data_IF_745632824761
#
_entry.id   IF_745632824761
#
_cell.length_a   1.000
_cell.length_b   1.000
_cell.length_c   1.000
_cell.angle_alpha   90.00
_cell.angle_beta   90.00
_cell.angle_gamma   90.00
#
_symmetry.space_group_name_H-M   'P 1'
#
loop_
_entity.id
_entity.type
_entity.pdbx_description
1 polymer ?
#
# COMPACT_ATOMS: atom_id res chain seq x y z
N UNK A 1 -36.29 -19.26 -32.93
CA UNK A 1 -34.73 -19.46 -32.66
C UNK A 1 -34.56 -18.77 -31.27
N UNK A 2 -34.51 -19.61 -30.15
CA UNK A 2 -34.53 -19.18 -28.72
C UNK A 2 -32.68 -18.76 -28.97
N UNK A 3 -32.39 -17.54 -28.69
CA UNK A 3 -30.85 -17.40 -28.64
C UNK A 3 -30.52 -18.32 -27.46
N UNK A 4 -29.63 -19.13 -27.18
CA UNK A 4 -28.92 -19.51 -26.02
C UNK A 4 -28.21 -18.61 -25.56
N UNK A 5 -28.65 -17.81 -24.27
CA UNK A 5 -27.87 -17.04 -23.55
C UNK A 5 -26.63 -17.60 -22.73
N UNK A 6 -25.14 -17.56 -23.40
CA UNK A 6 -23.94 -17.75 -22.87
C UNK A 6 -23.72 -17.59 -21.25
N UNK A 7 -24.12 -18.95 -20.74
CA UNK A 7 -23.33 -18.88 -18.92
C UNK A 7 -22.04 -18.05 -19.12
N UNK A 8 -22.23 -16.67 -18.63
CA UNK A 8 -20.64 -16.05 -18.75
C UNK A 8 -20.46 -16.38 -16.71
N UNK A 9 -19.78 -17.51 -16.88
CA UNK A 9 -18.93 -17.78 -15.55
C UNK A 9 -18.26 -16.57 -14.98
N UNK A 10 -18.63 -16.65 -13.98
CA UNK A 10 -18.29 -15.30 -13.08
C UNK A 10 -17.19 -15.47 -12.97
N UNK A 11 -15.64 -15.06 -12.71
CA UNK A 11 -14.75 -15.47 -12.72
C UNK A 11 -14.86 -15.07 -10.91
N UNK A 12 -14.81 -16.01 -9.79
CA UNK A 12 -14.77 -15.60 -8.89
C UNK A 12 -13.37 -15.37 -8.78
N UNK A 13 -12.67 -13.73 -8.18
CA UNK A 13 -11.12 -14.05 -7.87
C UNK A 13 -11.05 -14.80 -6.57
N UNK A 14 -10.05 -14.91 -7.18
CA UNK A 14 -9.60 -15.79 -5.65
C UNK A 14 -9.22 -14.69 -4.97
N UNK A 15 -9.51 -15.21 -3.42
CA UNK A 15 -9.70 -14.02 -2.37
C UNK A 15 -8.85 -12.81 -2.37
N UNK A 16 -9.70 -11.73 -2.46
CA UNK A 16 -8.96 -10.50 -3.14
C UNK A 16 -7.72 -10.09 -2.65
N UNK A 17 -6.96 -9.17 -2.92
CA UNK A 17 -5.64 -8.64 -2.55
C UNK A 17 -5.89 -7.89 -1.23
N UNK A 18 -7.01 -7.69 -1.12
CA UNK A 18 -7.68 -6.72 -0.11
C UNK A 18 -7.42 -7.93 1.08
N UNK A 19 -8.04 -8.77 0.75
CA UNK A 19 -8.43 -9.65 2.18
C UNK A 19 -6.62 -10.41 2.58
N UNK A 20 -5.95 -10.47 1.73
CA UNK A 20 -4.79 -10.94 1.96
C UNK A 20 -4.00 -10.15 2.42
N UNK A 21 -4.02 -8.22 2.44
CA UNK A 21 -3.26 -7.63 2.88
C UNK A 21 -3.83 -6.70 4.21
N UNK A 22 -5.35 -6.78 4.36
CA UNK A 22 -5.89 -6.17 5.66
C UNK A 22 -6.69 -7.20 6.07
N UNK A 23 -6.47 -6.76 7.56
CA UNK A 23 -7.43 -7.46 8.37
C UNK A 23 -9.01 -7.28 8.12
N UNK A 24 -10.22 -8.15 8.55
CA UNK A 24 -10.97 -7.94 7.70
C UNK A 24 -12.10 -6.49 7.99
N UNK A 25 -12.16 -6.04 8.86
CA UNK A 25 -13.12 -4.66 9.38
C UNK A 25 -12.87 -3.58 8.48
N UNK A 26 -10.84 -3.93 7.68
CA UNK A 26 -10.66 -2.76 7.51
C UNK A 26 -10.58 -3.36 6.00
N UNK A 27 -10.55 -3.94 5.13
CA UNK A 27 -11.00 -5.05 4.17
C UNK A 27 -12.18 -4.58 3.68
N UNK A 28 -13.24 -5.23 4.58
CA UNK A 28 -14.59 -4.83 4.43
C UNK A 28 -15.09 -2.86 4.33
N UNK A 29 -13.99 -2.48 4.66
CA UNK A 29 -14.22 -1.15 4.72
C UNK A 29 -13.90 0.02 3.43
N UNK A 30 -12.67 -1.00 3.08
CA UNK A 30 -12.52 -0.18 1.54
C UNK A 30 -13.10 -0.83 0.42
N UNK A 31 -13.92 -2.12 0.72
CA UNK A 31 -14.33 -2.54 -0.55
C UNK A 31 -15.79 -1.18 -0.66
N UNK A 32 -15.89 -0.80 0.37
CA UNK A 32 -17.01 0.55 0.06
C UNK A 32 -16.75 1.80 -0.62
N UNK A 33 -15.38 1.65 -1.21
CA UNK A 33 -15.10 2.95 -1.70
C UNK A 33 -15.98 3.21 -2.83
N UNK A 34 -16.54 4.61 -2.79
CA UNK A 34 -17.07 4.82 -4.30
C UNK A 34 -16.32 5.37 -5.38
N UNK A 35 -14.68 5.48 -5.24
CA UNK A 35 -14.04 5.57 -6.40
C UNK A 35 -14.03 7.16 -6.81
N UNK A 36 -14.32 8.23 -5.61
CA UNK A 36 -14.70 9.67 -5.72
C UNK A 36 -13.65 10.23 -6.53
N UNK A 37 -12.51 10.36 -5.69
CA UNK A 37 -11.14 10.65 -5.90
C UNK A 37 -10.45 11.64 -4.86
N UNK A 38 -11.40 11.59 -4.33
CA UNK A 38 -10.86 12.95 -3.04
C UNK A 38 -8.99 12.44 -2.21
N UNK A 39 -8.97 11.20 -2.47
CA UNK A 39 -7.69 10.91 -1.69
C UNK A 39 -6.87 10.98 -2.39
N UNK A 40 -6.86 10.82 -3.93
CA UNK A 40 -6.00 11.45 -4.77
C UNK A 40 -5.34 12.72 -5.20
N UNK A 41 -6.71 13.76 -4.59
CA UNK A 41 -7.13 15.50 -4.65
C UNK A 41 -6.38 15.86 -3.69
N UNK A 42 -6.01 15.31 -2.68
CA UNK A 42 -5.36 15.55 -1.72
C UNK A 42 -3.75 15.17 -1.20
N UNK A 43 -3.58 14.37 -2.04
CA UNK A 43 -2.25 13.73 -2.05
C UNK A 43 -1.11 14.24 -2.56
N UNK A 44 -0.45 14.88 -1.53
CA UNK A 44 1.28 15.79 -1.62
C UNK A 44 1.99 14.77 -2.92
N UNK A 45 2.05 13.65 -2.75
CA UNK A 45 3.21 12.89 -3.80
C UNK A 45 2.47 12.03 -5.01
N UNK A 46 1.37 12.50 -5.13
CA UNK A 46 0.02 12.35 -6.11
C UNK A 46 1.00 12.26 -7.89
N UNK A 47 1.55 12.97 -7.75
CA UNK A 47 2.42 13.56 -8.75
C UNK A 47 3.76 12.71 -9.08
N UNK A 48 3.91 11.98 -8.67
CA UNK A 48 5.48 11.78 -8.30
C UNK A 48 5.09 9.90 -8.45
N UNK A 49 3.60 9.21 -7.84
CA UNK A 49 3.19 7.83 -8.14
C UNK A 49 2.74 7.41 -9.44
N UNK A 50 3.24 5.97 -9.62
CA UNK A 50 2.85 5.76 -10.95
C UNK A 50 1.32 5.43 -11.28
N UNK A 51 0.76 4.90 -10.22
CA UNK A 51 -1.20 5.41 -9.94
C UNK A 51 -1.27 6.24 -8.52
N UNK A 52 -1.80 7.18 -8.92
CA UNK A 52 -2.60 7.73 -8.01
C UNK A 52 -3.44 6.70 -6.71
N UNK A 53 -3.46 7.67 -5.49
CA UNK A 53 -3.90 6.57 -4.50
C UNK A 53 -5.63 6.04 -5.32
N UNK A 54 -6.53 6.39 -5.43
CA UNK A 54 -7.84 5.78 -6.00
C UNK A 54 -7.48 5.13 -7.01
N UNK A 55 -6.60 5.25 -7.83
CA UNK A 55 -6.50 4.12 -9.17
C UNK A 55 -5.60 2.50 -8.21
N UNK A 56 -4.58 3.03 -6.93
CA UNK A 56 -4.02 1.91 -6.58
C UNK A 56 -5.41 0.80 -5.83
N UNK A 57 -6.07 1.56 -4.92
CA UNK A 57 -7.30 1.07 -4.26
C UNK A 57 -8.26 -0.01 -5.62
N UNK A 58 -8.20 0.77 -6.99
CA UNK A 58 -8.75 0.13 -7.53
C UNK A 58 -8.48 -1.08 -8.23
N UNK A 59 -7.06 -0.70 -7.97
CA UNK A 59 -6.43 -1.80 -8.79
C UNK A 59 -5.53 -3.41 -7.61
N UNK A 60 -5.99 -2.81 -6.15
CA UNK A 60 -6.18 -3.92 -4.77
C UNK A 60 -7.72 -4.60 -5.35
N UNK A 61 -8.84 -3.63 -5.61
CA UNK A 61 -10.42 -4.34 -5.65
C UNK A 61 -10.15 -4.88 -6.71
N UNK A 62 -10.01 -5.39 -7.87
CA UNK A 62 -9.56 -5.46 -8.46
C UNK A 62 -8.96 -7.16 -8.74
N UNK A 63 -8.11 -7.43 -7.55
CA UNK A 63 -7.30 -8.22 -7.30
C UNK A 63 -5.40 -8.33 -8.11
N UNK A 64 -5.23 -7.07 -9.02
CA UNK A 64 -3.93 -7.28 -10.08
C UNK A 64 -3.11 -6.86 -8.61
N UNK A 65 -2.65 -8.09 -8.21
CA UNK A 65 -1.07 -8.13 -7.13
C UNK A 65 -0.24 -7.83 -7.74
N UNK A 66 0.07 -8.05 -8.69
CA UNK A 66 1.40 -7.62 -9.56
C UNK A 66 1.11 -6.32 -10.00
N UNK A 67 0.65 -5.69 -10.18
CA UNK A 67 0.58 -4.26 -11.18
C UNK A 67 0.78 -3.25 -9.05
N UNK A 68 -0.38 -3.54 -8.61
CA UNK A 68 0.06 -3.36 -7.00
C UNK A 68 1.40 -2.98 -6.34
N UNK A 69 1.88 -4.72 -6.62
CA UNK A 69 3.33 -4.94 -5.84
C UNK A 69 4.56 -4.27 -6.48
N UNK A 70 4.67 -3.84 -8.03
CA UNK A 70 5.48 -3.37 -8.47
C UNK A 70 5.15 -1.96 -8.94
N UNK A 71 4.35 -1.12 -8.32
CA UNK A 71 4.50 -0.32 -8.66
C UNK A 71 5.15 0.79 -7.11
N UNK A 72 5.79 1.93 -7.53
CA UNK A 72 6.11 2.63 -6.29
C UNK A 72 4.92 3.48 -5.46
N UNK A 73 3.74 3.53 -5.85
CA UNK A 73 2.81 4.48 -5.29
C UNK A 73 2.88 4.58 -3.65
N UNK A 74 2.73 3.11 -2.95
CA UNK A 74 2.28 3.12 -1.65
C UNK A 74 3.94 3.40 -1.20
N UNK A 75 5.44 2.92 -1.88
CA UNK A 75 6.66 3.43 -1.50
C UNK A 75 6.88 5.09 -0.90
N UNK A 76 6.11 5.55 -2.03
CA UNK A 76 6.16 7.04 -1.76
C UNK A 76 4.88 7.54 -1.18
N UNK A 77 4.33 7.06 -0.33
CA UNK A 77 3.31 7.49 0.76
C UNK A 77 3.76 8.50 2.33
N UNK A 78 4.20 9.33 2.30
CA UNK A 78 4.67 9.85 3.40
C UNK A 78 3.69 9.97 4.91
N UNK A 79 2.56 9.44 4.92
CA UNK A 79 1.80 9.03 5.89
C UNK A 79 0.87 10.49 6.53
N UNK A 80 0.68 11.07 5.53
CA UNK A 80 -0.07 12.40 6.25
C UNK A 80 -1.24 12.50 6.49
N UNK A 81 -1.67 11.55 6.43
CA UNK A 81 -3.50 10.90 6.63
C UNK A 81 -4.16 11.92 5.85
N UNK A 82 -3.88 12.81 4.90
CA UNK A 82 -4.84 13.99 4.20
C UNK A 82 -6.07 13.00 3.42
N UNK A 83 -5.70 11.71 2.87
CA UNK A 83 -6.50 11.17 2.14
C UNK A 83 -7.11 10.56 3.25
N UNK A 84 -7.02 9.72 4.41
CA UNK A 84 -8.14 9.13 5.47
C UNK A 84 -9.23 10.19 6.27
N UNK A 85 -8.27 11.36 6.00
CA UNK A 85 -9.10 12.59 6.74
C UNK A 85 -10.29 13.20 5.73
N UNK A 86 -9.96 12.80 4.69
CA UNK A 86 -11.11 13.78 3.88
C UNK A 86 -11.58 12.50 2.84
N UNK A 87 -11.59 11.51 3.12
CA UNK A 87 -12.29 10.54 2.52
C UNK A 87 -13.63 10.33 3.03
N UNK A 88 -14.89 10.16 2.09
CA UNK A 88 -16.49 10.74 2.54
C UNK A 88 -17.05 9.44 3.03
N UNK A 89 -16.06 7.96 2.78
CA UNK A 89 -16.57 6.64 3.40
C UNK A 89 -15.54 6.63 4.51
N UNK A 90 -15.01 7.52 5.21
CA UNK A 90 -14.53 6.97 6.50
C UNK A 90 -13.15 6.00 6.16
N UNK A 91 -12.59 6.22 5.11
CA UNK A 91 -11.78 4.79 5.21
C UNK A 91 -10.18 5.25 5.41
N UNK A 92 -9.50 4.26 5.99
CA UNK A 92 -8.26 4.79 6.79
C UNK A 92 -7.15 4.12 5.47
N UNK A 93 -7.07 4.98 4.59
CA UNK A 93 -6.18 4.80 3.52
C UNK A 93 -4.95 4.54 3.72
N UNK A 94 -4.04 5.56 4.86
CA UNK A 94 -2.94 5.69 5.44
C UNK A 94 -2.39 4.50 6.45
N UNK A 95 -3.58 3.94 6.85
CA UNK A 95 -3.04 2.42 7.23
C UNK A 95 -3.07 1.13 6.55
N UNK A 96 -3.79 1.55 5.32
CA UNK A 96 -3.70 0.62 4.03
C UNK A 96 -2.65 0.66 3.41
N UNK A 97 -1.82 2.02 2.99
CA UNK A 97 -0.70 2.33 2.42
C UNK A 97 0.05 1.20 3.32
N UNK A 98 0.57 1.98 4.80
CA UNK A 98 0.93 1.01 5.70
C UNK A 98 1.49 -0.84 5.80
N UNK A 99 -0.03 -1.04 5.47
CA UNK A 99 -0.29 -2.63 5.63
C UNK A 99 -0.04 -2.89 4.06
N UNK A 100 0.18 -2.21 2.96
CA UNK A 100 0.55 -2.60 1.92
C UNK A 100 2.47 -2.91 1.64
N UNK A 101 3.24 -1.68 2.21
CA UNK A 101 4.59 -1.71 3.07
C UNK A 101 4.28 -2.84 3.55
N UNK A 102 4.26 -3.61 4.11
CA UNK A 102 4.54 -4.55 5.26
C UNK A 102 4.23 -6.27 4.22
N UNK A 103 3.17 -6.01 3.74
CA UNK A 103 2.77 -7.20 2.59
C UNK A 103 4.06 -7.10 1.82
N UNK A 104 4.26 -6.23 1.11
CA UNK A 104 5.14 -5.89 0.31
C UNK A 104 6.68 -6.64 0.11
N UNK A 105 7.14 -6.35 1.71
CA UNK A 105 8.43 -6.74 2.13
C UNK A 105 8.53 -8.29 2.53
N UNK A 106 7.20 -8.38 2.52
CA UNK A 106 6.89 -9.87 3.34
C UNK A 106 6.58 -11.18 1.91
N UNK A 107 6.76 -10.01 0.92
CA UNK A 107 6.40 -10.77 -0.46
C UNK A 107 7.72 -10.85 -1.26
N UNK A 108 8.94 -10.94 -0.50
CA UNK A 108 10.15 -10.24 -1.18
C UNK A 108 10.11 -9.15 -2.39
N UNK A 109 9.19 -7.86 -2.13
CA UNK A 109 9.37 -6.98 -3.43
C UNK A 109 10.22 -6.03 -3.06
N UNK A 110 10.83 -5.75 -4.52
CA UNK A 110 12.06 -5.02 -4.46
C UNK A 110 11.99 -3.33 -3.58
N UNK A 111 12.23 -2.98 -2.61
CA UNK A 111 12.15 -1.47 -2.09
C UNK A 111 13.08 -0.90 -3.26
N UNK A 112 12.45 0.40 -3.60
CA UNK A 112 12.94 1.31 -4.69
C UNK A 112 14.87 2.06 -4.32
N UNK A 113 15.42 1.92 -4.79
CA UNK A 113 17.00 2.61 -4.21
C UNK A 113 16.70 3.99 -3.13
N UNK A 114 16.01 4.81 -3.88
CA UNK A 114 15.66 6.04 -3.28
C UNK A 114 14.86 5.88 -2.21
N UNK A 115 14.16 5.34 -1.40
CA UNK A 115 13.32 5.06 -0.42
C UNK A 115 14.26 4.52 0.90
N UNK A 116 15.09 3.29 -0.05
CA UNK A 116 16.78 2.53 1.16
C UNK A 116 17.76 4.10 1.67
N UNK A 117 17.77 4.79 0.20
CA UNK A 117 18.66 6.02 0.84
C UNK A 117 17.86 7.50 1.50
N UNK A 118 16.67 7.50 1.55
CA UNK A 118 16.11 8.27 2.33
C UNK A 118 15.54 7.84 3.85
N UNK A 119 15.50 6.47 3.83
CA UNK A 119 15.53 5.56 4.96
C UNK A 119 16.84 5.38 5.95
N UNK A 120 17.95 5.68 5.29
CA UNK A 120 19.07 5.82 5.64
C UNK A 120 19.58 7.15 6.54
N UNK A 121 19.31 7.76 5.58
CA UNK A 121 19.74 9.47 5.97
C UNK A 121 18.91 9.87 7.05
N UNK A 122 17.35 9.37 6.75
CA UNK A 122 16.82 9.53 8.58
C UNK A 122 17.00 8.58 9.64
N UNK A 123 17.88 7.64 9.58
CA UNK A 123 18.49 6.60 10.43
C UNK A 123 19.66 7.47 11.13
N UNK A 124 20.49 7.89 10.02
CA UNK A 124 21.64 8.55 10.22
C UNK A 124 21.48 9.90 11.22
N UNK A 125 20.75 10.80 10.76
CA UNK A 125 20.08 11.86 11.54
C UNK A 125 19.56 11.62 12.95
N UNK A 126 18.67 10.32 12.69
CA UNK A 126 18.11 10.32 14.15
C UNK A 126 19.27 10.04 15.35
N UNK A 127 20.39 9.13 14.73
CA UNK A 127 21.82 8.66 15.35
C UNK A 127 22.60 9.98 15.62
N UNK A 128 22.45 11.01 15.88
CA UNK A 128 23.20 11.85 15.63
C UNK A 128 22.62 13.27 16.69
N UNK A 129 21.24 12.83 17.04
CA UNK A 129 20.38 13.06 18.00
C UNK A 129 20.37 13.03 19.01
N UNK A 130 20.80 11.39 19.27
CA UNK A 130 20.75 10.57 20.53
C UNK A 130 18.93 10.26 21.01
N UNK A 131 18.08 10.81 20.55
CA UNK A 131 16.68 10.53 20.49
C UNK A 131 16.65 8.36 20.47
N UNK A 132 16.77 8.16 21.47
CA UNK A 132 16.25 6.50 21.53
C UNK A 132 14.34 6.54 21.20
N UNK A 133 14.19 7.05 19.87
CA UNK A 133 12.48 6.81 19.86
C UNK A 133 12.06 5.38 19.23
N UNK A 134 11.13 4.75 19.88
CA UNK A 134 10.37 3.27 19.59
C UNK A 134 10.01 3.19 18.22
N UNK A 135 10.14 4.03 17.14
CA UNK A 135 10.46 4.34 15.87
C UNK A 135 11.08 3.07 15.01
N UNK A 136 12.31 3.04 15.79
CA UNK A 136 13.73 2.24 15.26
C UNK A 136 13.46 1.40 15.90
N UNK A 137 12.28 0.43 16.79
CA UNK A 137 12.25 -0.75 16.90
C UNK A 137 11.63 -1.68 15.35
N UNK A 138 10.39 -0.96 14.84
CA UNK A 138 9.70 -1.64 14.13
C UNK A 138 10.46 -1.44 12.51
N UNK A 139 11.27 -0.93 12.45
CA UNK A 139 12.43 -1.16 11.10
C UNK A 139 13.86 -1.78 11.25
N UNK A 140 14.29 -1.54 12.27
CA UNK A 140 15.37 -2.73 12.23
C UNK A 140 15.08 -4.60 12.81
N UNK A 141 14.27 -4.50 13.43
CA UNK A 141 13.78 -6.14 13.44
C UNK A 141 13.33 -6.73 12.60
N UNK A 142 12.81 -5.84 11.16
CA UNK A 142 12.66 -6.25 9.67
C UNK A 142 14.00 -6.38 8.96
N UNK A 143 14.95 -5.66 9.51
CA UNK A 143 16.09 -5.51 8.65
C UNK A 143 17.24 -6.44 9.11
N UNK A 144 16.92 -6.93 10.19
CA UNK A 144 18.06 -7.99 10.81
C UNK A 144 17.42 -9.28 10.55
N UNK A 145 16.14 -9.69 10.07
CA UNK A 145 15.90 -11.30 9.26
C UNK A 145 16.32 -11.80 8.09
N UNK A 146 16.72 -10.65 7.58
CA UNK A 146 17.28 -11.17 5.89
C UNK A 146 18.42 -10.59 5.45
N UNK A 147 19.89 -11.01 6.22
CA UNK A 147 21.09 -10.38 5.53
C UNK A 147 21.68 -10.87 4.40
N UNK A 148 21.31 -12.47 3.71
CA UNK A 148 21.55 -12.94 3.08
C UNK A 148 21.05 -12.63 1.50
N UNK A 149 20.02 -11.87 1.53
CA UNK A 149 19.22 -11.70 0.41
C UNK A 149 19.61 -10.12 -0.21
N UNK A 150 20.39 -9.63 0.40
CA UNK A 150 21.31 -8.07 -0.20
C UNK A 150 22.50 -8.19 -0.88
N UNK A 151 22.96 -9.65 -0.68
CA UNK A 151 24.76 -9.61 -1.87
C UNK A 151 24.16 -9.74 -2.92
#
# INVERSE_FOLDING_TARGET
MAQKVREVELFEPPLGLVERVLDAPVAEKIKSCIQCGSCSASCPTAYAMDYTPRQLWRLMLLGLEEEVLNSRTFWLCTSCACCTVRCPRGILLTDTMLALKSYALKRGANVPETILKVSEAVTTNYNISGDENESRLIWSENLEEKPEQLA
#
